data_IF_565059035702
#
_entry.id   IF_565059035702
#
_cell.length_a   1.000
_cell.length_b   1.000
_cell.length_c   1.000
_cell.angle_alpha   90.00
_cell.angle_beta   90.00
_cell.angle_gamma   90.00
#
_symmetry.space_group_name_H-M   'P 1'
#
loop_
_entity.id
_entity.type
_entity.pdbx_description
1 polymer ?
#
# COMPACT_ATOMS: atom_id res chain seq x y z
N UNK A 1 7.59 7.32 -20.92
CA UNK A 1 7.21 6.91 -19.69
C UNK A 1 8.93 6.22 -19.68
N UNK A 2 9.31 5.70 -20.15
CA UNK A 2 10.98 4.76 -19.94
C UNK A 2 11.61 5.63 -19.20
N UNK A 3 12.01 6.81 -19.49
CA UNK A 3 13.01 7.72 -18.43
C UNK A 3 12.24 7.98 -17.02
N UNK A 4 11.40 8.36 -16.80
CA UNK A 4 10.41 8.35 -15.66
C UNK A 4 10.39 7.23 -14.80
N UNK A 5 10.43 5.87 -15.74
CA UNK A 5 10.86 4.78 -14.61
C UNK A 5 12.26 4.90 -14.03
N UNK A 6 12.90 4.96 -14.74
CA UNK A 6 14.51 5.01 -14.78
C UNK A 6 14.67 5.92 -13.72
N UNK A 7 14.31 7.21 -13.53
CA UNK A 7 14.28 8.52 -12.53
C UNK A 7 13.97 7.43 -11.12
N UNK A 8 12.60 7.19 -11.19
CA UNK A 8 12.27 6.29 -9.99
C UNK A 8 12.78 5.53 -9.74
N UNK A 9 13.28 4.42 -10.13
CA UNK A 9 14.01 3.69 -9.86
C UNK A 9 15.49 3.57 -9.12
N UNK A 10 16.08 4.65 -10.17
CA UNK A 10 17.21 5.45 -9.39
C UNK A 10 16.82 5.86 -8.01
N UNK A 11 16.09 6.48 -7.61
CA UNK A 11 15.26 7.41 -6.57
C UNK A 11 15.27 5.71 -5.51
N UNK A 12 14.28 4.80 -5.34
CA UNK A 12 14.16 4.02 -4.84
C UNK A 12 15.42 3.25 -5.10
N UNK A 13 16.22 2.74 -5.58
CA UNK A 13 17.52 2.14 -5.16
C UNK A 13 18.61 3.23 -4.42
N UNK A 14 18.68 4.54 -4.76
CA UNK A 14 19.24 4.92 -3.52
C UNK A 14 18.90 4.92 -2.18
N UNK A 15 17.08 4.68 -1.80
CA UNK A 15 16.77 4.65 -0.75
C UNK A 15 17.67 3.51 -0.43
N UNK A 16 17.87 2.03 -1.01
CA UNK A 16 17.90 1.13 -0.31
C UNK A 16 19.62 0.87 -0.20
N UNK A 17 20.34 1.41 -1.02
CA UNK A 17 21.47 1.50 -1.31
C UNK A 17 22.35 2.65 -0.12
N UNK A 18 21.31 3.07 0.64
CA UNK A 18 21.73 4.07 1.86
C UNK A 18 21.35 3.14 2.83
N UNK A 19 20.17 2.47 2.81
CA UNK A 19 19.88 1.39 4.46
C UNK A 19 21.03 0.15 3.80
N UNK A 20 21.77 -0.19 2.86
CA UNK A 20 22.41 -1.51 2.84
C UNK A 20 24.05 -0.45 3.36
N UNK A 21 24.41 0.71 3.13
CA UNK A 21 25.45 1.22 3.80
C UNK A 21 25.89 1.35 4.87
N UNK A 22 24.52 2.22 5.53
CA UNK A 22 24.33 1.86 6.87
C UNK A 22 23.98 0.54 7.70
N UNK A 23 23.79 -0.66 6.98
CA UNK A 23 23.38 -1.77 7.55
C UNK A 23 22.03 -1.81 8.15
N UNK A 24 21.02 -0.87 7.84
CA UNK A 24 19.98 -0.60 8.82
C UNK A 24 19.06 -0.66 8.06
N UNK A 25 18.03 -1.78 7.98
CA UNK A 25 16.59 -2.51 7.20
C UNK A 25 15.34 -2.11 7.71
N UNK A 26 15.33 -0.73 9.00
CA UNK A 26 14.63 0.09 9.06
C UNK A 26 14.75 1.63 8.45
N UNK A 27 15.41 1.53 7.69
CA UNK A 27 15.45 2.51 6.49
C UNK A 27 15.17 2.33 4.86
N UNK A 28 15.06 0.77 4.99
CA UNK A 28 14.25 0.31 3.73
C UNK A 28 12.80 0.41 3.56
N UNK A 29 11.92 1.53 3.30
CA UNK A 29 11.01 1.95 3.22
C UNK A 29 9.76 1.93 1.81
N UNK A 30 8.88 0.31 2.03
CA UNK A 30 7.96 0.05 0.85
C UNK A 30 7.29 0.89 0.13
N UNK A 31 6.86 1.79 1.39
CA UNK A 31 5.97 3.30 0.66
C UNK A 31 6.68 3.73 0.15
N UNK A 32 7.99 4.45 -0.18
CA UNK A 32 8.67 5.08 -1.24
C UNK A 32 8.19 4.49 -2.50
N UNK A 33 8.70 3.22 -2.37
CA UNK A 33 8.76 2.25 -3.97
C UNK A 33 7.04 2.65 -4.47
N UNK A 34 6.06 2.66 -3.40
CA UNK A 34 4.88 2.86 -4.27
C UNK A 34 4.36 4.15 -4.15
N UNK A 35 4.79 4.90 -3.46
CA UNK A 35 4.79 6.98 -3.68
C UNK A 35 5.81 7.13 -4.78
N UNK A 36 7.37 6.55 -5.10
CA UNK A 36 7.65 6.97 -6.20
C UNK A 36 7.27 6.50 -7.42
N UNK A 37 6.50 5.30 -7.67
CA UNK A 37 5.70 4.40 -8.54
C UNK A 37 4.74 5.39 -9.22
N UNK A 38 3.89 5.86 -8.28
CA UNK A 38 2.27 6.53 -7.93
C UNK A 38 2.50 8.08 -8.25
N UNK A 39 3.86 8.62 -8.13
CA UNK A 39 4.03 9.90 -8.72
C UNK A 39 4.94 10.25 -9.28
N UNK A 40 5.74 9.62 -9.43
CA UNK A 40 6.87 10.31 -10.65
C UNK A 40 6.58 9.10 -12.33
N UNK A 41 6.63 8.00 -11.22
CA UNK A 41 6.22 6.80 -12.78
C UNK A 41 4.81 7.01 -14.00
N UNK A 42 4.24 6.72 -13.02
CA UNK A 42 2.60 6.50 -13.45
C UNK A 42 1.66 7.96 -13.33
N UNK A 43 2.59 9.35 -12.59
CA UNK A 43 1.86 10.30 -12.27
C UNK A 43 0.02 10.41 -12.08
N UNK A 44 0.47 9.73 -11.01
CA UNK A 44 -1.23 9.45 -10.43
C UNK A 44 -1.76 10.97 -10.18
N UNK A 45 -3.06 11.67 -10.89
CA UNK A 45 -3.76 12.95 -10.85
C UNK A 45 -3.65 13.42 -9.48
N UNK A 46 -4.49 12.37 -8.19
CA UNK A 46 -4.84 12.27 -6.80
C UNK A 46 -3.87 12.45 -6.39
N UNK A 47 -2.71 12.32 -6.71
CA UNK A 47 -1.26 12.19 -5.25
C UNK A 47 -0.41 13.36 -5.60
N UNK A 48 -0.64 13.48 -7.26
CA UNK A 48 0.41 14.78 -7.65
C UNK A 48 0.51 16.14 -7.82
N UNK A 49 -1.78 16.28 -7.53
CA UNK A 49 -2.04 17.53 -7.63
C UNK A 49 -1.64 18.62 -6.67
N UNK A 50 -1.70 17.57 -5.20
CA UNK A 50 -1.65 18.28 -3.43
C UNK A 50 -0.17 18.03 -3.28
N UNK A 51 1.02 18.13 -4.23
CA UNK A 51 2.28 17.47 -3.45
C UNK A 51 2.75 17.58 -1.69
N UNK A 52 2.53 18.56 -1.14
CA UNK A 52 2.35 18.80 0.27
C UNK A 52 2.30 17.53 1.10
N UNK A 53 0.52 17.08 0.39
CA UNK A 53 0.13 15.99 1.23
C UNK A 53 0.88 14.54 0.94
N UNK A 54 2.56 14.42 0.14
CA UNK A 54 3.16 13.57 -0.21
C UNK A 54 4.25 13.45 0.94
N UNK A 55 3.80 14.51 1.27
CA UNK A 55 5.48 15.17 2.99
C UNK A 55 4.21 14.53 4.32
N UNK A 56 3.53 15.71 4.62
CA UNK A 56 2.10 15.84 5.59
C UNK A 56 1.23 14.39 6.05
N UNK A 57 0.49 13.31 4.57
CA UNK A 57 -0.09 12.69 4.98
C UNK A 57 0.98 10.98 5.28
N UNK A 58 1.87 10.95 5.02
CA UNK A 58 2.76 9.77 5.09
C UNK A 58 3.53 9.93 6.54
N UNK A 59 4.08 11.37 6.62
CA UNK A 59 4.50 11.52 8.26
C UNK A 59 3.74 11.28 9.54
N UNK A 60 2.68 12.13 9.31
CA UNK A 60 1.60 11.96 10.52
C UNK A 60 0.99 10.68 10.57
N UNK A 61 1.29 9.48 9.08
CA UNK A 61 0.69 8.42 9.79
C UNK A 61 1.81 7.48 9.91
N UNK A 62 3.08 7.63 9.83
CA UNK A 62 4.50 7.08 10.24
C UNK A 62 4.18 7.27 11.71
N UNK A 63 4.14 8.76 12.45
CA UNK A 63 4.24 8.86 13.91
C UNK A 63 3.33 8.09 14.31
N UNK A 64 2.03 8.00 13.89
CA UNK A 64 1.26 7.04 14.96
C UNK A 64 0.80 5.99 15.02
N UNK A 65 2.08 5.29 13.70
CA UNK A 65 2.61 4.07 13.39
C UNK A 65 3.46 3.71 14.73
N UNK A 66 4.65 4.42 14.73
CA UNK A 66 5.37 4.35 15.43
C UNK A 66 5.14 4.28 17.23
N UNK A 67 4.08 5.13 17.39
CA UNK A 67 3.92 5.74 18.87
C UNK A 67 3.04 4.12 19.05
N UNK A 68 2.40 3.85 18.13
CA UNK A 68 1.09 2.45 18.91
C UNK A 68 2.00 1.04 19.15
N UNK A 69 3.19 1.37 17.90
CA UNK A 69 4.14 0.52 18.11
C UNK A 69 4.65 0.23 19.70
N UNK A 70 5.17 1.40 20.24
CA UNK A 70 5.86 1.49 21.65
C UNK A 70 4.33 1.13 22.67
N UNK A 71 3.25 0.67 22.75
CA UNK A 71 1.95 0.57 23.62
C UNK A 71 2.55 -1.06 23.36
N UNK A 72 2.18 -1.09 25.21
CA UNK A 72 2.25 -2.67 25.87
C UNK A 72 0.72 -3.17 24.84
N UNK A 73 0.68 -2.95 23.86
CA UNK A 73 -0.44 -3.87 23.21
C UNK A 73 -0.21 -5.38 22.49
N UNK A 74 -1.37 -6.10 22.34
CA UNK A 74 -1.26 -7.18 21.31
C UNK A 74 -1.65 -6.79 20.01
N UNK A 75 -0.29 -7.45 18.84
CA UNK A 75 -0.03 -6.89 17.55
C UNK A 75 -1.28 -6.95 16.53
N UNK A 76 -2.86 -7.47 16.73
CA UNK A 76 -4.12 -7.12 16.19
C UNK A 76 -4.19 -6.23 16.74
N UNK A 77 -4.52 -5.44 17.95
CA UNK A 77 -5.06 -4.40 18.18
C UNK A 77 -4.16 -3.27 17.89
N UNK A 78 -3.02 -3.71 17.97
CA UNK A 78 -2.07 -2.26 17.31
C UNK A 78 -2.36 -2.00 16.22
N UNK A 79 -2.66 -3.06 15.02
CA UNK A 79 -2.71 -2.86 13.60
C UNK A 79 -4.59 -2.36 13.75
N UNK A 80 -5.58 -2.51 14.18
CA UNK A 80 -6.89 -2.19 14.17
C UNK A 80 -7.17 -0.99 15.05
N UNK A 81 -6.28 -0.72 15.95
CA UNK A 81 -6.28 1.01 16.34
C UNK A 81 -5.46 2.04 15.64
N UNK A 82 -4.27 1.75 14.84
CA UNK A 82 -3.61 2.22 14.31
C UNK A 82 -4.12 2.66 12.63
N UNK A 83 -4.96 1.70 12.04
CA UNK A 83 -5.65 1.72 10.99
C UNK A 83 -7.13 2.86 11.05
N UNK A 84 -7.63 2.46 12.26
CA UNK A 84 -8.62 3.54 13.12
C UNK A 84 -7.65 5.20 13.38
N UNK A 85 -6.75 5.03 13.91
CA UNK A 85 -6.40 6.28 13.25
C UNK A 85 -5.57 7.39 12.67
N UNK A 86 -5.03 6.42 11.34
CA UNK A 86 -4.67 7.02 10.14
C UNK A 86 -5.90 7.06 8.98
N UNK A 87 -6.62 6.34 9.27
CA UNK A 87 -8.26 6.69 8.61
C UNK A 87 -8.42 8.13 9.05
N UNK A 88 -8.82 8.38 10.87
CA UNK A 88 -9.35 9.15 11.27
C UNK A 88 -8.16 10.77 10.48
N UNK A 89 -6.67 10.96 10.42
CA UNK A 89 -5.68 11.50 10.39
C UNK A 89 -6.49 11.73 8.94
N UNK A 90 -6.26 11.00 7.49
CA UNK A 90 -6.72 11.17 6.20
C UNK A 90 -7.72 11.64 6.24
N UNK A 91 -9.03 11.57 6.87
CA UNK A 91 -10.55 12.02 6.71
C UNK A 91 -10.18 13.75 7.62
N UNK A 92 -9.37 13.91 8.18
CA UNK A 92 -9.02 15.28 8.72
C UNK A 92 -8.40 16.06 7.78
N UNK A 93 -7.36 15.45 7.12
CA UNK A 93 -6.50 16.77 5.88
C UNK A 93 -7.39 15.61 4.66
N UNK A 94 -8.33 15.63 4.46
CA UNK A 94 -8.87 15.31 3.42
C UNK A 94 -8.49 14.62 2.15
N UNK A 95 -7.22 13.68 3.00
CA UNK A 95 -6.38 12.99 1.80
C UNK A 95 -7.10 11.30 1.36
N UNK A 96 -6.54 11.10 0.30
CA UNK A 96 -7.05 9.82 -0.60
C UNK A 96 -5.49 8.97 -0.80
N UNK A 97 -4.48 9.45 0.28
CA UNK A 97 -2.98 8.77 -0.24
C UNK A 97 -3.03 7.85 0.73
N UNK A 98 -3.67 6.44 -0.20
CA UNK A 98 -3.29 5.40 -0.02
C UNK A 98 -2.49 4.90 0.83
N UNK A 99 -1.05 5.32 -0.14
CA UNK A 99 0.27 4.65 0.69
C UNK A 99 0.74 4.81 1.88
N UNK A 100 -0.23 5.82 2.40
CA UNK A 100 0.33 6.68 3.84
C UNK A 100 -0.40 5.53 4.74
N UNK A 101 -1.45 4.73 4.76
CA UNK A 101 -1.93 3.73 5.17
C UNK A 101 -0.56 2.67 5.66
N UNK A 102 0.39 2.42 4.17
CA UNK A 102 1.53 1.46 4.70
C UNK A 102 2.66 1.90 5.29
N UNK A 103 2.78 2.86 5.16
CA UNK A 103 3.83 3.99 5.94
C UNK A 103 3.57 3.70 7.59
N UNK A 104 2.24 4.07 7.75
CA UNK A 104 1.71 3.67 9.64
C UNK A 104 1.75 2.69 10.11
N UNK A 105 1.51 1.37 9.12
CA UNK A 105 1.57 -0.17 10.00
C UNK A 105 2.83 -0.47 9.36
N UNK A 106 3.77 0.15 9.01
CA UNK A 106 4.98 -0.20 8.82
C UNK A 106 6.02 -0.27 10.28
N UNK A 107 5.89 0.44 10.99
CA UNK A 107 6.74 0.54 11.97
C UNK A 107 6.20 -0.77 13.25
N UNK A 108 4.53 -0.23 12.76
CA UNK A 108 4.23 -1.79 13.64
C UNK A 108 4.38 -3.35 13.23
N UNK A 109 4.62 -3.26 11.79
CA UNK A 109 4.97 -4.58 11.44
C UNK A 109 6.63 -5.40 11.98
N UNK A 110 7.45 -4.12 11.31
CA UNK A 110 8.73 -4.52 11.82
C UNK A 110 9.41 -4.10 13.14
N UNK A 111 8.36 -3.93 14.11
CA UNK A 111 8.57 -3.80 15.07
C UNK A 111 9.61 -2.50 15.18
N UNK A 112 9.53 -1.40 14.45
CA UNK A 112 10.83 -0.29 14.58
C UNK A 112 10.69 -0.19 15.60
N UNK A 113 11.77 0.90 16.31
CA UNK A 113 12.39 0.97 17.73
C UNK A 113 13.47 2.63 17.47
N UNK A 114 13.59 2.66 16.75
CA UNK A 114 14.81 3.79 16.53
C UNK A 114 13.94 5.02 16.00
N UNK A 115 14.51 6.20 16.15
CA UNK A 115 13.97 7.23 15.49
C UNK A 115 14.26 7.63 14.49
N UNK A 116 15.48 6.68 14.05
CA UNK A 116 16.07 6.97 12.60
C UNK A 116 15.04 6.36 11.28
N UNK A 117 13.81 5.77 11.61
CA UNK A 117 13.19 5.48 11.36
C UNK A 117 11.90 6.53 10.33
N UNK A 118 11.28 7.63 11.67
CA UNK A 118 10.44 8.77 11.38
C UNK A 118 11.87 9.54 10.58
N UNK A 119 12.62 9.88 10.88
CA UNK A 119 14.36 10.66 10.04
C UNK A 119 14.00 10.89 8.68
N UNK A 120 13.96 9.46 8.50
CA UNK A 120 14.02 8.37 6.91
C UNK A 120 13.08 8.55 6.55
N UNK A 121 11.58 8.38 6.80
CA UNK A 121 10.12 9.21 6.49
C UNK A 121 9.96 9.83 6.33
N UNK A 122 10.63 11.26 6.57
CA UNK A 122 11.25 13.00 6.87
C UNK A 122 11.59 12.75 5.68
N UNK A 123 12.60 12.62 5.49
CA UNK A 123 13.68 12.90 4.08
C UNK A 123 13.04 12.15 3.23
N UNK A 124 13.25 10.94 3.08
CA UNK A 124 12.02 10.23 1.95
C UNK A 124 10.57 10.62 1.54
N UNK A 125 10.38 11.27 1.67
CA UNK A 125 8.85 11.91 1.63
C UNK A 125 8.58 13.34 1.41
N UNK A 126 9.83 14.19 2.32
CA UNK A 126 10.09 15.41 1.60
C UNK A 126 10.97 15.53 0.57
N UNK A 127 12.14 14.72 -0.12
CA UNK A 127 12.88 14.39 -1.12
C UNK A 127 11.37 14.28 -2.49
N UNK A 128 10.57 13.44 -2.43
CA UNK A 128 9.38 12.91 -3.31
C UNK A 128 8.55 13.99 -3.26
N UNK A 129 8.15 14.87 -2.74
CA UNK A 129 7.62 15.68 -2.34
C UNK A 129 8.30 17.34 -3.50
N UNK A 130 9.65 17.63 -3.39
CA UNK A 130 10.37 18.09 -4.00
C UNK A 130 10.47 18.01 -5.48
N UNK A 131 10.59 16.28 -5.56
CA UNK A 131 10.91 16.17 -6.92
C UNK A 131 9.46 16.18 -7.84
N UNK A 132 8.09 15.77 -7.35
CA UNK A 132 6.94 15.70 -7.68
C UNK A 132 7.29 17.83 -8.02
N UNK A 133 7.38 18.50 -6.94
CA UNK A 133 7.00 20.47 -7.68
C UNK A 133 8.14 20.56 -8.85
N UNK A 134 9.61 20.02 -8.93
CA UNK A 134 10.12 20.07 -9.81
C UNK A 134 9.77 19.63 -11.12
N UNK A 135 9.43 18.60 -10.95
CA UNK A 135 8.17 18.16 -12.50
C UNK A 135 7.11 17.77 -12.75
N UNK A 136 6.39 19.18 -11.98
CA UNK A 136 5.08 19.65 -12.38
C UNK A 136 4.86 20.44 -13.72
N UNK A 137 3.72 20.26 -14.73
CA UNK A 137 3.28 20.47 -15.27
C UNK A 137 1.82 21.52 -15.40
N UNK A 138 1.63 22.68 -16.26
CA UNK A 138 0.64 23.20 -15.82
C UNK A 138 -0.56 22.54 -15.70
N UNK A 139 -1.39 22.55 -14.95
CA UNK A 139 -3.19 22.18 -15.20
C UNK A 139 -3.20 20.79 -15.14
N UNK A 140 -3.54 19.73 -13.77
CA UNK A 140 -3.97 18.62 -13.73
C UNK A 140 -5.52 18.84 -13.17
N UNK A 141 -6.57 19.15 -13.63
CA UNK A 141 -7.62 19.08 -12.82
C UNK A 141 -8.35 17.72 -12.34
N UNK A 142 -7.76 17.49 -11.14
CA UNK A 142 -8.52 16.07 -10.67
C UNK A 142 -9.29 16.68 -9.60
N UNK A 143 -10.96 16.30 -9.47
CA UNK A 143 -11.85 16.27 -8.43
C UNK A 143 -11.58 16.01 -7.10
N UNK A 144 -11.78 16.93 -6.27
CA UNK A 144 -11.47 16.41 -4.43
C UNK A 144 -12.11 15.17 -4.13
N UNK A 145 -11.40 14.34 -3.87
CA UNK A 145 -12.13 13.32 -3.50
C UNK A 145 -12.26 13.01 -2.21
N UNK A 146 -13.15 13.46 -1.36
CA UNK A 146 -13.68 13.27 0.15
C UNK A 146 -14.40 11.70 0.10
N UNK A 147 -13.34 11.16 1.04
CA UNK A 147 -14.03 9.84 1.68
C UNK A 147 -15.21 9.70 2.31
N UNK A 148 -16.22 9.10 1.60
CA UNK A 148 -17.76 8.76 1.93
C UNK A 148 -17.42 8.23 3.48
N UNK A 149 -18.40 8.19 4.62
CA UNK A 149 -18.57 7.66 5.78
C UNK A 149 -18.50 6.37 5.55
N UNK A 150 -19.83 5.68 4.77
CA UNK A 150 -20.00 4.90 4.54
C UNK A 150 -18.81 3.26 3.60
N UNK A 151 -18.41 3.78 2.75
CA UNK A 151 -16.66 3.39 2.12
C UNK A 151 -15.67 3.15 3.52
N UNK A 152 -15.72 4.30 4.64
CA UNK A 152 -14.76 4.39 5.01
C UNK A 152 -15.23 3.05 6.23
N UNK A 153 -16.36 2.74 6.97
CA UNK A 153 -17.25 1.68 7.45
C UNK A 153 -16.64 0.27 6.71
N UNK A 154 -16.66 0.29 5.57
CA UNK A 154 -17.08 -0.84 4.74
C UNK A 154 -15.39 -1.27 4.84
N UNK A 155 -14.62 -0.50 4.58
CA UNK A 155 -12.68 -0.45 4.49
C UNK A 155 -12.79 -1.11 5.85
N UNK A 156 -12.93 -0.76 6.86
CA UNK A 156 -12.78 -0.64 8.35
C UNK A 156 -13.16 -2.12 8.94
N UNK A 157 -14.55 -2.42 8.25
CA UNK A 157 -15.01 -3.51 8.60
C UNK A 157 -14.11 -4.92 7.83
N UNK A 158 -13.89 -4.83 6.56
CA UNK A 158 -12.81 -5.89 5.74
C UNK A 158 -11.53 -6.29 6.66
N UNK A 159 -11.33 -4.78 6.84
CA UNK A 159 -9.64 -5.03 8.25
C UNK A 159 -9.64 -5.92 9.16
N UNK A 160 -10.93 -5.99 10.07
CA UNK A 160 -11.69 -6.09 11.33
C UNK A 160 -11.68 -7.70 11.11
N UNK A 161 -12.91 -8.11 9.91
CA UNK A 161 -12.95 -9.58 9.35
C UNK A 161 -11.50 -10.19 9.16
N UNK A 162 -10.52 -9.46 8.23
CA UNK A 162 -9.03 -9.99 7.83
C UNK A 162 -8.47 -10.65 9.44
N UNK A 163 -8.05 -9.41 9.95
CA UNK A 163 -7.32 -9.41 11.16
C UNK A 163 -7.89 -10.74 12.37
N UNK A 164 -9.44 -10.82 12.57
CA UNK A 164 -9.98 -11.68 13.43
C UNK A 164 -9.83 -12.71 12.93
N UNK A 165 -9.75 -13.26 11.19
CA UNK A 165 -10.01 -14.43 10.74
C UNK A 165 -8.57 -15.05 11.00
N UNK A 166 -7.21 -13.77 10.96
CA UNK A 166 -6.04 -14.70 10.68
C UNK A 166 -5.36 -14.63 12.29
N UNK A 167 -6.04 -13.85 13.28
CA UNK A 167 -5.87 -14.12 14.70
C UNK A 167 -6.21 -15.38 14.97
N UNK A 168 -7.65 -15.84 14.76
CA UNK A 168 -8.24 -17.13 15.09
C UNK A 168 -7.64 -18.57 14.42
N UNK A 169 -7.11 -18.11 13.44
CA UNK A 169 -6.15 -19.06 13.06
C UNK A 169 -4.94 -19.13 13.24
N UNK A 170 -4.42 -18.87 14.61
CA UNK A 170 -3.61 -18.56 15.14
C UNK A 170 -2.09 -18.05 14.40
N UNK A 171 -2.48 -17.24 13.31
CA UNK A 171 -1.50 -16.31 12.69
C UNK A 171 -1.38 -15.06 12.43
N UNK A 172 -1.62 -14.26 14.15
CA UNK A 172 -1.93 -12.93 14.46
C UNK A 172 -1.17 -12.11 13.09
N UNK A 173 0.50 -12.60 12.94
CA UNK A 173 1.61 -12.02 12.28
C UNK A 173 1.00 -11.13 10.90
N UNK A 174 -0.42 -12.00 9.84
CA UNK A 174 -0.41 -11.75 8.55
C UNK A 174 -1.73 -10.57 9.33
N UNK A 175 -1.81 -10.03 10.17
CA UNK A 175 -3.16 -8.64 10.66
C UNK A 175 -3.06 -7.73 9.48
N UNK A 176 -1.53 -7.37 9.22
CA UNK A 176 -1.05 -6.22 8.64
C UNK A 176 -0.60 -6.48 7.29
N UNK A 177 -1.10 -6.24 5.92
CA UNK A 177 -0.06 -6.51 4.97
C UNK A 177 -0.42 -5.07 3.87
N UNK A 178 0.80 -4.38 4.31
CA UNK A 178 0.35 -2.95 3.73
C UNK A 178 -0.13 -3.20 2.33
N UNK A 179 0.63 -3.28 1.56
CA UNK A 179 0.31 -3.02 -0.21
C UNK A 179 -1.38 -3.72 -0.59
N UNK A 180 -1.55 -4.89 0.10
CA UNK A 180 -3.09 -5.12 -0.11
C UNK A 180 -3.99 -4.46 0.52
N UNK A 181 -3.41 -3.52 1.82
CA UNK A 181 -4.68 -2.21 2.83
C UNK A 181 -4.62 -1.08 1.54
N UNK A 182 -3.47 -0.62 0.75
CA UNK A 182 -3.67 0.49 -0.27
C UNK A 182 -3.91 0.00 -1.35
N UNK A 183 -4.21 -1.03 -2.06
CA UNK A 183 -4.83 -1.19 -2.76
C UNK A 183 -6.78 -1.68 -2.51
N UNK A 184 -7.19 -2.08 -1.33
CA UNK A 184 -8.32 -2.23 -0.84
C UNK A 184 -8.79 -0.93 -0.87
N UNK A 185 -8.15 0.15 -0.30
CA UNK A 185 -8.16 1.49 -0.15
C UNK A 185 -8.65 2.19 -1.26
N UNK A 186 -7.81 2.34 -2.09
CA UNK A 186 -8.38 2.64 -3.86
C UNK A 186 -9.25 1.79 -4.54
N UNK A 187 -9.22 0.63 -4.35
CA UNK A 187 -10.84 -0.12 -4.59
C UNK A 187 -11.59 0.37 -4.72
N UNK A 188 -12.53 0.21 -3.32
CA UNK A 188 -13.38 0.92 -2.41
C UNK A 188 -13.65 2.39 -2.79
N UNK A 189 -13.07 3.09 -3.11
CA UNK A 189 -13.32 4.85 -3.91
C UNK A 189 -13.30 4.52 -5.12
N UNK A 190 -13.17 3.49 -6.36
CA UNK A 190 -13.39 3.48 -7.51
C UNK A 190 -14.76 2.73 -7.96
N UNK A 191 -15.90 3.95 -8.45
CA UNK A 191 -16.98 3.59 -9.00
C UNK A 191 -17.31 2.48 -9.74
N UNK A 192 -16.02 2.15 -10.93
CA UNK A 192 -16.39 1.57 -12.11
C UNK A 192 -15.45 0.41 -11.33
N UNK A 193 -15.50 -0.20 -10.47
CA UNK A 193 -14.46 -1.38 -10.13
C UNK A 193 -15.43 -2.84 -10.54
N UNK A 194 -13.92 -3.68 -11.46
CA UNK A 194 -14.87 -4.94 -12.35
C UNK A 194 -13.73 -6.14 -12.11
N UNK A 195 -14.54 -6.80 -12.02
CA UNK A 195 -14.31 -8.44 -11.80
C UNK A 195 -12.85 -8.83 -12.50
N UNK A 196 -13.05 -8.34 -13.64
CA UNK A 196 -11.47 -8.53 -14.36
C UNK A 196 -10.50 -7.85 -13.66
N UNK A 197 -10.29 -6.38 -13.28
CA UNK A 197 -9.16 -5.49 -12.25
C UNK A 197 -9.32 -6.43 -11.05
N UNK A 198 -10.23 -6.91 -10.34
CA UNK A 198 -9.67 -7.73 -9.43
C UNK A 198 -8.97 -8.47 -9.46
N UNK A 199 -9.07 -9.41 -10.65
CA UNK A 199 -8.46 -10.49 -10.77
C UNK A 199 -6.95 -10.51 -10.87
N UNK A 200 -6.25 -9.35 -12.00
CA UNK A 200 -5.54 -8.61 -12.39
C UNK A 200 -5.16 -8.00 -11.37
N UNK A 201 -5.43 -7.23 -10.65
CA UNK A 201 -4.89 -7.02 -8.81
C UNK A 201 -4.48 -7.93 -8.24
N UNK A 202 -5.46 -9.11 -7.91
CA UNK A 202 -4.90 -10.35 -7.23
C UNK A 202 -3.59 -10.45 -7.74
N UNK A 203 -3.77 -10.98 -8.84
CA UNK A 203 -2.78 -11.76 -9.69
C UNK A 203 -1.33 -10.75 -9.61
N UNK A 204 -1.21 -9.99 -9.75
CA UNK A 204 -0.29 -8.86 -9.56
C UNK A 204 0.29 -8.82 -8.45
N UNK A 205 -0.55 -8.27 -7.34
CA UNK A 205 -0.05 -8.57 -6.03
C UNK A 205 0.49 -9.55 -4.92
N UNK A 206 0.08 -11.06 -5.43
CA UNK A 206 0.39 -12.13 -5.35
C UNK A 206 2.13 -12.59 -6.02
N UNK A 207 1.83 -12.15 -7.21
CA UNK A 207 2.63 -11.88 -8.06
C UNK A 207 4.05 -11.42 -7.23
N UNK A 208 3.95 -10.01 -7.48
CA UNK A 208 5.42 -9.14 -6.45
C UNK A 208 5.03 -10.03 -5.17
N UNK A 209 4.66 -10.15 -4.64
CA UNK A 209 5.06 -10.66 -3.09
C UNK A 209 5.67 -12.19 -3.31
N UNK A 210 5.55 -12.98 -4.63
CA UNK A 210 6.36 -14.23 -4.82
C UNK A 210 7.60 -13.68 -5.00
N UNK A 211 8.09 -13.19 -6.24
CA UNK A 211 8.79 -12.67 -6.86
C UNK A 211 10.07 -11.84 -5.65
N UNK A 212 9.64 -11.04 -5.09
CA UNK A 212 10.16 -10.18 -3.81
C UNK A 212 10.80 -10.83 -3.09
N UNK A 213 9.99 -12.23 -2.37
CA UNK A 213 10.26 -13.59 -1.54
C UNK A 213 11.34 -14.20 -2.43
N UNK A 214 11.18 -14.90 -3.56
CA UNK A 214 11.76 -15.79 -3.75
C UNK A 214 13.29 -15.27 -4.25
N UNK A 215 13.22 -14.22 -4.49
CA UNK A 215 14.66 -13.32 -5.68
C UNK A 215 15.52 -12.87 -4.25
N UNK A 216 15.01 -12.82 -2.92
CA UNK A 216 15.72 -12.36 -1.60
C UNK A 216 16.78 -13.22 -1.07
N UNK A 217 15.32 -14.81 -1.32
CA UNK A 217 16.49 -16.15 -0.89
C UNK A 217 17.27 -16.47 -1.96
N UNK A 218 17.13 -15.72 -3.02
CA UNK A 218 18.76 -16.36 -3.64
C UNK A 218 19.53 -15.36 -3.85
N UNK A 219 19.88 -13.98 -3.56
CA UNK A 219 20.04 -12.56 -3.52
C UNK A 219 20.48 -12.50 -1.87
N UNK A 220 21.73 -12.57 -1.41
CA UNK A 220 22.13 -12.16 0.13
C UNK A 220 21.93 -10.53 -0.04
N UNK A 221 22.34 -9.89 -0.98
CA UNK A 221 22.37 -7.85 -1.29
C UNK A 221 21.18 -7.94 -1.19
N UNK A 222 20.79 -6.88 -0.45
CA UNK A 222 19.20 -5.78 -0.37
C UNK A 222 19.49 -5.27 -1.40
N UNK A 223 20.33 -4.65 -1.76
CA UNK A 223 20.68 -3.49 -3.23
C UNK A 223 20.37 -4.50 -4.10
N UNK A 224 20.89 -5.47 -4.43
CA UNK A 224 20.74 -6.43 -5.73
C UNK A 224 19.51 -6.92 -6.12
N UNK A 225 18.97 -7.72 -5.03
CA UNK A 225 17.74 -7.98 -4.66
C UNK A 225 16.51 -7.30 -5.10
N UNK A 226 16.83 -5.73 -4.93
CA UNK A 226 15.83 -4.50 -5.46
C UNK A 226 16.13 -4.10 -6.48
N UNK A 227 17.50 -4.14 -7.49
CA UNK A 227 17.98 -4.23 -8.69
C UNK A 227 17.20 -4.95 -9.88
N UNK A 228 16.97 -6.27 -9.15
CA UNK A 228 16.76 -7.22 -10.10
C UNK A 228 14.89 -7.31 -9.56
N UNK A 229 14.60 -7.37 -8.61
CA UNK A 229 12.96 -7.55 -7.97
C UNK A 229 12.00 -6.12 -8.96
N UNK A 230 12.61 -5.09 -9.02
CA UNK A 230 11.79 -4.07 -9.49
C UNK A 230 11.52 -4.03 -10.80
N UNK A 231 12.58 -4.19 -11.56
CA UNK A 231 12.21 -4.71 -13.15
C UNK A 231 11.17 -6.00 -13.20
N UNK A 232 11.12 -6.48 -12.58
CA UNK A 232 10.42 -7.93 -12.80
C UNK A 232 9.28 -7.47 -12.16
N UNK A 233 8.89 -6.75 -11.00
CA UNK A 233 7.33 -6.22 -11.08
C UNK A 233 6.97 -5.34 -11.83
N UNK A 234 7.78 -4.34 -12.73
CA UNK A 234 7.31 -3.55 -14.10
C UNK A 234 6.74 -4.61 -14.53
N UNK A 235 7.33 -5.41 -15.32
CA UNK A 235 7.26 -6.42 -15.81
C UNK A 235 5.54 -7.20 -16.15
N UNK A 236 6.10 -7.79 -14.92
CA UNK A 236 4.63 -8.21 -14.70
C UNK A 236 3.24 -7.32 -14.79
N UNK A 237 3.67 -6.17 -14.31
CA UNK A 237 2.31 -4.88 -14.55
C UNK A 237 2.33 -4.94 -16.08
N UNK A 238 3.15 -4.87 -16.70
CA UNK A 238 3.00 -4.42 -18.18
C UNK A 238 2.47 -5.62 -18.32
N UNK A 239 2.99 -7.20 -18.78
CA UNK A 239 1.76 -8.46 -19.06
C UNK A 239 0.45 -7.95 -18.93
N UNK A 240 0.25 -8.25 -17.01
CA UNK A 240 -1.49 -7.95 -16.74
C UNK A 240 -2.10 -6.09 -17.40
N UNK A 241 -0.84 -5.36 -18.04
CA UNK A 241 -1.51 -3.80 -18.68
C UNK A 241 -2.55 -3.27 -17.49
N UNK A 242 -1.92 -3.36 -16.13
CA UNK A 242 -2.03 -2.55 -15.50
C UNK A 242 -1.59 -1.63 -14.51
N UNK A 243 -1.54 -0.58 -13.71
CA UNK A 243 -1.13 0.12 -13.31
C UNK A 243 -1.64 0.58 -11.84
N UNK A 244 -0.47 -0.37 -11.29
CA UNK A 244 -0.47 -0.82 -9.78
C UNK A 244 0.77 -0.37 -8.52
N UNK A 245 0.63 0.85 -8.25
CA UNK A 245 2.07 1.78 -7.67
C UNK A 245 2.39 0.48 -6.64
N UNK A 246 0.89 -0.01 -5.74
CA UNK A 246 1.19 -0.72 -4.45
C UNK A 246 1.91 -1.95 -4.56
N UNK A 247 2.24 -2.20 -6.09
CA UNK A 247 2.79 -3.42 -5.86
C UNK A 247 4.57 -3.75 -6.19
N UNK A 248 5.16 -1.77 -6.13
CA UNK A 248 6.24 -2.19 -6.13
C UNK A 248 6.80 -2.12 -4.39
N UNK A 249 6.32 -2.03 -3.70
CA UNK A 249 6.19 -1.75 -2.40
C UNK A 249 6.16 -3.56 -1.72
N UNK A 250 6.01 -4.65 -2.52
CA UNK A 250 6.11 -6.23 -2.20
C UNK A 250 7.83 -6.31 -1.86
N UNK A 251 8.68 -6.34 -3.48
CA UNK A 251 9.75 -6.30 -3.08
C UNK A 251 10.61 -5.87 -1.74
N UNK A 252 10.44 -4.37 -1.92
CA UNK A 252 11.08 -4.13 -0.56
C UNK A 252 10.68 -4.58 0.87
N UNK A 253 9.14 -4.94 1.05
CA UNK A 253 8.69 -5.22 2.43
C UNK A 253 9.25 -6.74 2.70
N UNK A 254 9.97 -7.35 1.79
CA UNK A 254 10.15 -8.99 1.82
C UNK A 254 11.74 -8.35 2.25
N UNK A 255 12.31 -7.54 1.83
CA UNK A 255 14.01 -7.26 2.32
C UNK A 255 13.45 -6.72 4.05
N UNK A 256 12.76 -6.17 3.97
CA UNK A 256 12.60 -5.80 6.04
C UNK A 256 11.97 -6.78 7.01
N UNK A 257 11.27 -7.64 6.23
CA UNK A 257 10.21 -8.33 6.93
C UNK A 257 11.19 -9.44 7.80
N UNK A 258 10.51 -9.85 9.01
CA UNK A 258 11.20 -10.63 9.96
C UNK A 258 11.03 -12.16 9.03
N UNK A 259 12.05 -13.19 9.03
CA UNK A 259 12.21 -14.38 7.99
C UNK A 259 10.95 -15.38 8.26
N UNK A 260 10.04 -15.31 9.56
CA UNK A 260 8.82 -16.15 9.91
C UNK A 260 7.95 -15.31 8.77
N UNK A 261 7.82 -14.27 8.51
CA UNK A 261 6.57 -13.55 8.01
C UNK A 261 6.87 -13.44 6.98
N UNK A 262 8.09 -13.10 5.87
CA UNK A 262 8.69 -13.56 4.80
C UNK A 262 8.03 -14.46 3.90
N UNK A 263 8.41 -15.44 4.58
CA UNK A 263 8.30 -17.09 3.93
C UNK A 263 6.23 -17.14 3.76
N UNK A 264 6.11 -16.76 4.54
CA UNK A 264 4.00 -16.75 4.51
C UNK A 264 3.73 -15.21 3.75
N UNK A 265 4.16 -14.19 3.41
CA UNK A 265 4.22 -13.28 2.63
C UNK A 265 2.95 -12.85 1.21
N UNK A 266 3.58 -14.13 0.64
CA UNK A 266 2.54 -14.51 -0.77
C UNK A 266 1.74 -15.18 -0.96
N UNK A 267 1.24 -16.07 0.25
CA UNK A 267 0.24 -16.56 1.03
C UNK A 267 -0.79 -15.79 1.88
N UNK A 268 -0.33 -14.93 2.82
CA UNK A 268 -1.08 -13.54 3.28
C UNK A 268 -1.69 -12.82 2.35
N UNK A 269 -0.77 -12.22 1.28
CA UNK A 269 -1.18 -11.09 -0.03
C UNK A 269 -1.82 -12.04 -0.99
N UNK A 270 -1.65 -13.23 -0.83
CA UNK A 270 -2.97 -13.85 -2.08
C UNK A 270 -4.23 -13.99 -0.94
N UNK A 271 -4.31 -14.63 -0.02
CA UNK A 271 -5.69 -14.61 1.43
C UNK A 271 -6.15 -13.41 1.17
N UNK A 272 -5.48 -12.31 1.18
CA UNK A 272 -6.07 -10.77 2.13
C UNK A 272 -6.60 -10.36 0.78
N UNK A 273 -6.36 -10.22 -0.07
CA UNK A 273 -6.38 -9.69 -1.57
C UNK A 273 -7.61 -10.54 -2.42
N UNK A 274 -7.52 -11.65 -1.96
CA UNK A 274 -8.94 -12.53 -1.96
C UNK A 274 -9.83 -12.03 -1.66
N UNK A 275 -9.65 -12.10 -0.19
CA UNK A 275 -11.03 -11.54 0.67
C UNK A 275 -11.29 -10.16 0.31
N UNK A 276 -11.01 -9.32 0.43
CA UNK A 276 -10.57 -7.55 -0.28
C UNK A 276 -11.15 -7.39 -1.41
N UNK A 277 -10.94 -7.84 -2.57
CA UNK A 277 -11.14 -7.68 -3.66
C UNK A 277 -12.56 -8.55 -3.86
N UNK A 278 -12.48 -9.84 -3.46
CA UNK A 278 -13.51 -10.73 -3.47
C UNK A 278 -14.93 -10.42 -3.18
N UNK A 279 -14.98 -9.69 -1.72
CA UNK A 279 -15.81 -8.99 -1.23
C UNK A 279 -16.17 -7.81 -1.61
N UNK A 280 -15.44 -6.73 -2.10
CA UNK A 280 -15.82 -5.49 -2.63
C UNK A 280 -16.78 -6.31 -4.63
N UNK A 281 -16.20 -7.07 -4.70
CA UNK A 281 -16.64 -7.29 -6.36
C UNK A 281 -18.11 -8.02 -5.90
N UNK A 282 -18.51 -9.12 -4.74
CA UNK A 282 -19.69 -9.62 -4.39
C UNK A 282 -20.79 -8.39 -3.75
N UNK A 283 -20.05 -7.34 -2.96
CA UNK A 283 -21.22 -6.65 -2.59
C UNK A 283 -21.57 -5.50 -3.82
N UNK A 284 -20.86 -5.31 -5.15
CA UNK A 284 -20.95 -5.13 -6.12
C UNK A 284 -21.97 -5.09 -6.86
N UNK A 285 -21.87 -6.75 -7.59
CA UNK A 285 -22.43 -7.65 -7.98
C UNK A 285 -24.10 -7.74 -7.36
N UNK A 286 -23.92 -7.97 -6.14
CA UNK A 286 -25.40 -7.57 -5.01
C UNK A 286 -25.87 -6.61 -5.20
N UNK A 287 -25.42 -5.25 -5.12
CA UNK A 287 -25.83 -4.02 -5.09
C UNK A 287 -26.71 -3.71 -6.66
N UNK A 288 -25.58 -4.38 -7.69
CA UNK A 288 -26.30 -3.81 -9.17
C UNK A 288 -27.63 -4.81 -9.15
N UNK A 289 -27.92 -6.12 -8.58
CA UNK A 289 -29.05 -6.76 -8.82
C UNK A 289 -30.43 -6.57 -7.92
N UNK A 290 -29.74 -5.91 -6.72
CA UNK A 290 -30.88 -5.47 -6.20
C UNK A 290 -32.21 -4.16 -6.57
N UNK A 291 -31.66 -3.69 -7.43
CA UNK A 291 -32.39 -2.52 -8.02
C UNK A 291 -32.97 -3.16 -9.23
N UNK A 292 -32.63 -4.21 -9.36
CA UNK A 292 -33.70 -5.01 -11.16
C UNK A 292 -34.78 -5.99 -10.42
N UNK A 293 -34.72 -5.79 -8.86
CA UNK A 293 -36.06 -6.96 -8.29
C UNK A 293 -37.13 -5.37 -7.89
N UNK A 294 -37.06 -4.31 -7.74
CA UNK A 294 -38.18 -3.02 -7.42
C UNK A 294 -38.56 -2.64 -8.45
N UNK A 295 -38.04 -2.90 -9.90
CA UNK A 295 -38.82 -2.62 -11.11
C UNK A 295 -39.46 -3.54 -11.51
N UNK A 296 -40.06 -4.83 -10.80
CA UNK A 296 -40.95 -5.99 -11.46
C UNK A 296 -42.57 -6.20 -10.82
N UNK A 297 -42.60 -5.34 -9.51
CA UNK A 297 -43.47 -5.36 -9.21
C UNK A 297 -44.41 -3.98 -9.10
N UNK A 298 -43.71 -2.79 -9.70
CA UNK A 298 -45.15 -1.93 -10.17
C UNK A 298 -45.32 -2.30 -11.80
N UNK A 299 -45.80 -3.29 -12.34
CA UNK A 299 -46.34 -3.38 -13.40
C UNK A 299 -47.48 -5.03 -12.97
N UNK A 300 -47.71 -5.24 -11.72
CA UNK A 300 -48.47 -6.25 -11.66
C UNK A 300 -50.09 -5.80 -11.42
#
# INVERSE_FOLDING_TARGET
MRRRYAMGLLFILAMVAIATILNDSELILPEIGALTAGTWVYRKPTWIQKPYKLFLVPSGTAVIGFLINRLPWDYPVKVLVGVGLMLLLMKVLRSNLAPAFATGLLPIIINATHWSFIVAIFFWTLSLMAGVYLQREPRMKAKDHTIRPLQMLGFLTLIVLWVVGVWLLGRPQMAAIPPVVVVLFEAIQNTDYSYKMAIRQWVALTGAASLGVGVHWLIASWLLAALVTLPLVYLLLGILKIKLPAAYAFPLLALVLPATMEATLPFAAAGSAALFLGALVSYRFLANWLPTLQTDDDQA
#
